data_IF_887552335866
#
_entry.id   IF_887552335866
#
_cell.length_a   1.000
_cell.length_b   1.000
_cell.length_c   1.000
_cell.angle_alpha   90.00
_cell.angle_beta   90.00
_cell.angle_gamma   90.00
#
_symmetry.space_group_name_H-M   'P 1'
#
loop_
_entity.id
_entity.type
_entity.pdbx_description
1 polymer ?
#
# COMPACT_ATOMS: atom_id res chain seq x y z
N UNK A 1 4.33 14.93 2.53
CA UNK A 1 4.45 14.38 1.29
C UNK A 1 3.61 12.80 1.17
N UNK A 2 3.72 12.20 2.11
CA UNK A 2 3.79 10.54 2.13
C UNK A 2 2.40 10.52 3.21
N UNK A 3 1.23 11.21 2.46
CA UNK A 3 -0.02 10.88 3.60
C UNK A 3 -0.82 9.12 2.95
N UNK A 4 -0.68 8.93 4.43
CA UNK A 4 -1.56 7.20 4.08
C UNK A 4 -0.72 6.02 3.77
N UNK A 5 1.01 6.85 3.53
CA UNK A 5 1.93 5.62 2.95
C UNK A 5 3.33 5.82 4.20
N UNK A 6 3.62 4.31 4.80
CA UNK A 6 4.35 3.86 5.18
C UNK A 6 5.33 2.62 5.06
N UNK A 7 6.33 2.24 5.41
CA UNK A 7 7.64 1.29 4.96
C UNK A 7 7.38 -0.05 5.54
N UNK A 8 7.57 -1.05 4.54
CA UNK A 8 7.60 -2.48 5.19
C UNK A 8 8.74 -3.11 4.81
N UNK A 9 9.05 -3.98 5.96
CA UNK A 9 10.22 -4.62 5.78
C UNK A 9 10.46 -5.75 5.36
N UNK A 10 11.60 -6.02 4.52
CA UNK A 10 11.33 -7.52 3.18
C UNK A 10 11.06 -9.08 4.67
N UNK A 11 11.83 -8.97 5.48
CA UNK A 11 11.17 -10.25 6.10
C UNK A 11 9.55 -10.17 6.34
N UNK A 12 8.60 -8.85 6.63
CA UNK A 12 7.57 -8.92 7.06
C UNK A 12 6.71 -9.04 5.84
N UNK A 13 7.08 -8.24 4.60
CA UNK A 13 6.62 -8.74 3.41
C UNK A 13 6.73 -9.97 2.81
N UNK A 14 7.78 -11.09 2.96
CA UNK A 14 7.95 -12.53 2.80
C UNK A 14 6.72 -13.11 3.65
N UNK A 15 6.60 -12.74 5.12
CA UNK A 15 5.69 -13.29 5.83
C UNK A 15 4.02 -12.88 5.47
N UNK A 16 4.20 -11.77 4.77
CA UNK A 16 2.59 -11.83 3.95
C UNK A 16 2.42 -12.17 3.12
N UNK A 17 3.41 -12.57 2.20
CA UNK A 17 3.24 -13.92 1.17
C UNK A 17 3.18 -15.01 1.22
N UNK A 18 3.83 -15.72 2.08
CA UNK A 18 4.17 -16.62 2.93
C UNK A 18 2.68 -17.13 2.90
N UNK A 19 1.82 -16.08 4.27
CA UNK A 19 0.62 -16.48 4.72
C UNK A 19 -0.45 -16.46 3.44
N UNK A 20 -0.19 -15.60 2.56
CA UNK A 20 -1.29 -15.67 1.39
C UNK A 20 -0.87 -16.80 0.14
N UNK A 21 -0.13 -17.83 0.99
CA UNK A 21 -0.20 -19.06 0.15
C UNK A 21 0.86 -19.13 -0.92
N UNK A 22 1.06 -17.94 -1.16
CA UNK A 22 1.94 -17.59 -2.55
C UNK A 22 3.37 -17.58 -2.67
N UNK A 23 4.25 -18.05 -3.41
CA UNK A 23 6.09 -18.28 -3.68
C UNK A 23 6.01 -17.13 -5.03
N UNK A 24 6.43 -15.50 -4.80
CA UNK A 24 6.60 -14.70 -5.66
C UNK A 24 8.30 -14.66 -5.86
N UNK A 25 8.57 -14.88 -7.20
CA UNK A 25 9.55 -14.75 -7.47
C UNK A 25 10.36 -13.45 -6.62
N UNK A 26 9.73 -12.71 -6.96
CA UNK A 26 10.03 -10.88 -6.69
C UNK A 26 8.55 -10.45 -5.82
N UNK A 27 8.67 -9.98 -4.83
CA UNK A 27 8.07 -9.65 -3.92
C UNK A 27 7.50 -8.35 -4.26
N UNK A 28 6.01 -8.18 -4.14
CA UNK A 28 5.38 -6.98 -4.48
C UNK A 28 5.72 -5.62 -3.81
N UNK A 29 6.06 -4.71 -4.42
CA UNK A 29 6.45 -3.54 -3.96
C UNK A 29 5.64 -2.54 -3.31
N UNK A 30 4.14 -2.95 -3.32
CA UNK A 30 3.29 -2.28 -2.29
C UNK A 30 2.00 -3.06 -2.05
N UNK A 31 1.90 -2.87 -0.66
CA UNK A 31 0.74 -3.33 0.17
C UNK A 31 0.17 -2.59 0.73
N UNK A 32 -1.24 -2.22 0.50
CA UNK A 32 -2.38 -1.86 0.45
C UNK A 32 -2.99 -2.99 2.22
N UNK A 33 -3.04 -2.26 3.14
CA UNK A 33 -3.69 -3.49 4.61
C UNK A 33 -4.06 -2.05 5.49
N UNK A 34 -4.60 -2.79 6.66
CA UNK A 34 -4.90 -2.43 7.59
C UNK A 34 -4.41 -2.98 8.97
N UNK A 35 -4.09 -1.89 9.96
CA UNK A 35 -3.04 -3.31 11.00
C UNK A 35 -3.61 -2.08 12.30
N UNK A 36 -4.38 -2.66 13.32
CA UNK A 36 -5.09 -1.17 14.20
C UNK A 36 -6.63 -0.55 13.57
N UNK A 37 -5.97 0.54 14.26
CA UNK A 37 -6.61 2.05 13.66
C UNK A 37 -5.87 2.72 12.45
N UNK A 38 -5.02 1.60 11.85
CA UNK A 38 -3.81 2.40 10.88
C UNK A 38 -4.33 2.05 9.62
N UNK A 39 -5.03 2.54 8.53
CA UNK A 39 -5.45 2.67 7.26
C UNK A 39 -4.22 3.23 5.85
N UNK A 40 -3.91 2.67 5.48
CA UNK A 40 -3.10 2.86 4.16
C UNK A 40 -1.99 2.10 2.96
N UNK A 41 -0.71 2.51 2.69
CA UNK A 41 -0.27 1.80 1.70
C UNK A 41 0.82 1.79 3.07
N UNK A 42 1.66 0.51 2.42
CA UNK A 42 3.17 0.06 3.03
C UNK A 42 3.65 -0.46 1.68
N UNK A 43 5.11 0.24 1.39
CA UNK A 43 6.23 0.45 0.80
C UNK A 43 7.38 -0.62 0.92
N UNK A 44 7.23 -1.24 0.05
CA UNK A 44 8.53 -2.32 0.12
C UNK A 44 9.97 -1.23 -0.74
N UNK A 45 10.78 -0.66 0.23
CA UNK A 45 12.13 0.22 0.16
C UNK A 45 12.98 -0.27 -1.09
N UNK A 46 13.41 -0.10 -1.60
CA UNK A 46 14.44 -1.13 -2.85
C UNK A 46 15.65 -1.61 -2.55
N UNK A 47 16.13 -0.67 -1.32
CA UNK A 47 17.66 -1.00 -0.80
C UNK A 47 17.48 -0.49 0.88
N UNK A 48 17.51 -1.74 1.14
CA UNK A 48 17.02 -1.78 2.98
C UNK A 48 17.77 -3.50 3.42
N UNK A 49 19.04 -3.41 4.22
CA UNK A 49 19.43 -4.42 4.64
C UNK A 49 19.48 -5.81 4.39
N UNK A 50 20.12 -6.56 4.10
CA UNK A 50 19.66 -7.94 3.89
C UNK A 50 19.69 -8.51 5.06
N UNK A 51 19.92 -7.61 6.18
CA UNK A 51 20.42 -8.40 7.88
C UNK A 51 18.74 -8.14 8.01
N UNK A 52 17.69 -7.65 7.63
CA UNK A 52 16.42 -6.95 8.40
C UNK A 52 15.90 -8.84 8.39
N UNK A 53 16.61 -9.28 9.26
CA UNK A 53 16.15 -11.13 9.94
C UNK A 53 14.16 -10.69 10.67
N UNK A 54 14.21 -9.61 11.48
CA UNK A 54 12.96 -9.85 12.26
C UNK A 54 12.02 -8.61 11.56
N UNK A 55 10.57 -9.18 10.82
CA UNK A 55 9.72 -8.43 10.41
C UNK A 55 9.14 -6.78 11.18
N UNK A 56 9.26 -6.03 10.10
CA UNK A 56 8.54 -5.04 10.89
C UNK A 56 7.69 -3.73 9.90
N UNK A 57 7.27 -2.98 10.24
CA UNK A 57 6.47 -1.99 9.85
C UNK A 57 6.59 -0.56 10.22
N UNK A 58 6.93 0.50 9.68
CA UNK A 58 6.64 2.09 9.77
C UNK A 58 5.04 2.64 9.68
N UNK A 59 4.14 2.91 10.74
CA UNK A 59 3.25 3.62 10.82
C UNK A 59 3.15 5.06 10.96
N UNK A 60 2.86 5.66 9.90
CA UNK A 60 2.64 7.53 10.25
C UNK A 60 1.38 8.20 10.72
N UNK A 61 1.64 8.83 10.97
CA UNK A 61 1.06 9.87 12.09
C UNK A 61 -0.48 9.83 10.58
N UNK A 62 -0.49 10.00 9.45
CA UNK A 62 -1.51 10.30 8.46
C UNK A 62 -2.03 8.77 8.19
N UNK A 63 -1.47 7.88 8.95
CA UNK A 63 -2.29 6.63 8.68
C UNK A 63 -3.20 6.36 9.84
N UNK A 64 -3.05 6.70 11.02
CA UNK A 64 -3.77 6.97 12.28
C UNK A 64 -4.91 6.87 11.91
N UNK A 65 -6.12 6.68 12.08
CA UNK A 65 -7.33 6.93 12.26
C UNK A 65 -8.40 7.36 13.63
N UNK A 66 -8.09 6.71 14.53
CA UNK A 66 -8.14 7.23 16.00
C UNK A 66 -7.34 6.90 17.14
N UNK A 67 -7.17 6.89 18.12
CA UNK A 67 -6.50 6.69 18.94
C UNK A 67 -6.09 5.21 19.18
N UNK A 68 -4.68 4.91 19.69
CA UNK A 68 -4.72 3.45 20.37
C UNK A 68 -4.56 3.22 21.35
N UNK A 69 -5.20 1.98 21.84
CA UNK A 69 -5.06 1.34 23.26
C UNK A 69 -3.56 0.62 23.38
N UNK A 70 -2.91 1.41 24.60
CA UNK A 70 -1.66 0.20 24.95
C UNK A 70 -2.24 -0.73 24.94
N UNK A 71 -1.43 -1.57 24.85
CA UNK A 71 -1.33 -3.36 25.18
C UNK A 71 -2.03 -4.28 24.16
N UNK A 72 -3.04 -3.58 23.06
CA UNK A 72 -3.35 -4.79 21.98
C UNK A 72 -2.20 -4.80 20.94
N UNK A 73 -2.11 -6.23 20.55
CA UNK A 73 -1.77 -6.79 19.63
C UNK A 73 -2.58 -6.63 18.23
N UNK A 74 -2.14 -5.84 17.18
CA UNK A 74 -2.42 -5.69 15.77
C UNK A 74 -2.04 -6.81 14.69
N UNK A 75 -2.98 -7.16 14.07
CA UNK A 75 -2.56 -7.76 12.67
C UNK A 75 -2.55 -7.33 11.37
N UNK A 76 -1.45 -7.19 10.63
CA UNK A 76 -1.40 -6.41 9.12
C UNK A 76 -2.77 -7.46 8.42
N UNK A 77 -3.80 -6.90 8.29
CA UNK A 77 -4.75 -7.05 7.65
C UNK A 77 -4.76 -6.86 6.28
N UNK A 78 -4.16 -7.25 5.15
CA UNK A 78 -3.83 -7.23 3.86
C UNK A 78 -5.34 -7.52 2.81
N UNK A 79 -5.30 -5.86 2.25
CA UNK A 79 -6.86 -5.48 1.06
C UNK A 79 -6.48 -6.15 -0.27
N UNK A 80 -5.13 -5.57 -0.51
CA UNK A 80 -4.55 -5.77 -2.08
C UNK A 80 -3.09 -5.94 -1.40
N UNK A 81 -2.55 -6.14 -2.63
CA UNK A 81 -0.91 -6.27 -3.26
C UNK A 81 -0.91 -5.77 -4.47
N UNK A 82 0.33 -4.88 -5.04
CA UNK A 82 0.82 -4.06 -5.98
C UNK A 82 0.95 -5.40 -7.30
N UNK A 83 0.30 -5.47 -8.65
CA UNK A 83 0.79 -6.40 -9.36
C UNK A 83 0.79 -6.11 -10.72
N UNK A 84 1.07 -6.52 -11.31
CA UNK A 84 1.22 -5.95 -13.26
C UNK A 84 0.66 -5.32 -13.43
N UNK A 85 0.31 -4.20 -14.23
CA UNK A 85 -0.72 -3.41 -14.91
C UNK A 85 -1.49 -3.80 -16.01
N UNK A 86 -2.51 -3.77 -16.19
CA UNK A 86 -3.41 -4.13 -17.38
C UNK A 86 -3.54 -2.91 -18.16
N UNK A 87 -3.85 -2.56 -19.42
CA UNK A 87 -4.11 -1.28 -19.69
C UNK A 87 -5.11 -0.80 -19.32
N UNK A 88 -5.02 0.48 -18.89
CA UNK A 88 -6.71 1.10 -18.94
C UNK A 88 -6.94 1.84 -20.20
N UNK A 89 -8.44 1.84 -20.15
CA UNK A 89 -9.23 2.61 -21.41
C UNK A 89 -9.53 4.75 -20.47
N UNK A 90 -9.22 4.99 -21.49
CA UNK A 90 -9.72 6.50 -21.08
C UNK A 90 -11.35 6.43 -20.99
N UNK A 91 -11.74 6.82 -19.49
CA UNK A 91 -12.88 7.10 -19.22
C UNK A 91 -13.79 8.24 -19.31
N UNK A 92 -14.48 7.96 -20.02
CA UNK A 92 -15.38 9.51 -20.64
C UNK A 92 -15.36 10.45 -19.84
N UNK A 93 -15.30 10.42 -18.00
CA UNK A 93 -15.32 11.28 -17.06
C UNK A 93 -14.11 12.33 -17.68
N UNK A 94 -12.99 11.89 -17.73
CA UNK A 94 -11.73 12.43 -18.22
C UNK A 94 -11.56 13.34 -19.15
N UNK A 95 -12.77 13.07 -20.22
CA UNK A 95 -12.98 13.82 -21.45
C UNK A 95 -12.41 15.62 -21.29
N UNK A 96 -13.82 16.22 -20.41
CA UNK A 96 -13.63 17.54 -20.14
C UNK A 96 -12.47 18.36 -19.77
N UNK A 97 -11.84 17.43 -18.55
CA UNK A 97 -10.68 17.50 -17.96
C UNK A 97 -9.21 17.81 -19.33
N UNK A 98 -9.80 16.90 -20.10
CA UNK A 98 -8.23 16.75 -21.22
C UNK A 98 -8.45 17.10 -22.15
N UNK A 99 -10.22 17.74 -22.32
CA UNK A 99 -10.52 18.61 -24.01
C UNK A 99 -11.34 19.78 -23.32
N UNK A 100 -11.25 20.70 -22.58
CA UNK A 100 -11.60 21.77 -21.36
C UNK A 100 -12.53 22.76 -22.58
N UNK A 101 -12.18 22.55 -24.23
CA UNK A 101 -12.87 23.71 -24.79
C UNK A 101 -14.06 23.00 -25.94
N UNK A 102 -14.31 21.73 -25.66
CA UNK A 102 -15.21 21.08 -26.30
C UNK A 102 -16.41 21.23 -25.34
N UNK A 103 -16.37 21.66 -24.30
CA UNK A 103 -17.37 21.38 -22.93
C UNK A 103 -18.50 22.76 -23.18
N UNK A 104 -18.14 24.04 -23.82
CA UNK A 104 -19.41 24.60 -24.22
C UNK A 104 -19.60 24.78 -25.69
N UNK A 105 -20.63 23.88 -25.40
CA UNK A 105 -21.85 24.40 -27.14
C UNK A 105 -22.77 23.54 -26.50
N UNK A 106 -23.74 23.78 -25.92
CA UNK A 106 -25.36 23.61 -25.70
C UNK A 106 -26.57 24.18 -26.53
#
# INVERSE_FOLDING_TARGET
MTDGAGIISRAAANRVCESLGRKYDTLPSAYQARTGFAKGLWILPPELNTSDAHPWIEIRNSQWKADTVKGHHFHFNVNRISRSVASGTLGKQLLPASFPEMAFSA
#
